data_IF_641244472709
#
_entry.id   IF_641244472709
#
_cell.length_a   1.000
_cell.length_b   1.000
_cell.length_c   1.000
_cell.angle_alpha   90.00
_cell.angle_beta   90.00
_cell.angle_gamma   90.00
#
_symmetry.space_group_name_H-M   'P 1'
#
loop_
_entity.id
_entity.type
_entity.pdbx_description
1 polymer ?
#
# COMPACT_ATOMS: atom_id res chain seq x y z
N UNK A 1 9.68 26.77 -4.80
CA UNK A 1 8.19 26.25 -4.78
C UNK A 1 8.29 24.70 -5.14
N UNK A 2 8.73 24.37 -6.39
CA UNK A 2 8.52 23.33 -7.02
C UNK A 2 10.03 22.47 -6.99
N UNK A 3 10.73 22.55 -6.56
CA UNK A 3 12.01 21.77 -6.09
C UNK A 3 11.29 20.88 -4.58
N UNK A 4 10.83 21.31 -4.07
CA UNK A 4 10.29 21.02 -2.81
C UNK A 4 9.23 20.32 -2.55
N UNK A 5 8.03 20.22 -3.38
CA UNK A 5 7.11 20.12 -4.46
C UNK A 5 7.27 18.70 -4.90
N UNK A 6 8.60 18.53 -5.79
CA UNK A 6 8.48 17.46 -6.45
C UNK A 6 9.02 16.28 -5.68
N UNK A 7 9.71 16.94 -4.57
CA UNK A 7 10.64 16.29 -3.40
C UNK A 7 9.70 15.61 -2.53
N UNK A 8 8.56 16.35 -2.28
CA UNK A 8 7.81 15.57 -1.58
C UNK A 8 6.72 14.25 -2.10
N UNK A 9 6.32 15.06 -3.38
CA UNK A 9 5.71 13.68 -4.02
C UNK A 9 6.37 12.39 -4.09
N UNK A 10 7.69 13.01 -4.70
CA UNK A 10 8.74 11.57 -4.87
C UNK A 10 8.40 10.75 -3.31
N UNK A 11 8.96 11.58 -2.43
CA UNK A 11 9.01 10.48 -0.73
C UNK A 11 7.55 10.12 -0.64
N UNK A 12 6.41 10.66 -0.95
CA UNK A 12 5.38 10.28 -0.99
C UNK A 12 4.84 8.94 -1.29
N UNK A 13 5.29 8.85 -2.92
CA UNK A 13 5.38 7.59 -4.17
C UNK A 13 6.17 6.36 -3.21
N UNK A 14 6.77 7.14 -2.61
CA UNK A 14 8.23 5.84 -1.97
C UNK A 14 7.50 5.46 -0.48
N UNK A 15 6.60 6.22 0.16
CA UNK A 15 6.04 5.74 1.41
C UNK A 15 4.74 4.66 0.94
N UNK A 16 4.43 5.20 0.09
CA UNK A 16 2.64 4.49 -0.27
C UNK A 16 3.68 2.63 -0.78
N UNK A 17 4.77 2.88 -1.57
CA UNK A 17 5.08 1.71 -2.14
C UNK A 17 5.80 0.47 -0.95
N UNK A 18 6.74 1.20 -0.08
CA UNK A 18 6.85 0.43 1.14
C UNK A 18 5.45 -0.32 2.37
N UNK A 19 4.50 0.51 2.05
CA UNK A 19 3.71 0.50 2.97
C UNK A 19 3.06 -1.08 2.14
N UNK A 20 2.82 -0.61 1.12
CA UNK A 20 1.98 -2.42 0.36
C UNK A 20 3.26 -3.21 0.04
N UNK A 21 3.91 -3.20 -0.14
CA UNK A 21 4.81 -4.13 0.45
C UNK A 21 4.71 -4.64 1.48
N UNK A 22 5.01 -3.90 2.95
CA UNK A 22 4.72 -4.44 4.39
C UNK A 22 3.36 -5.17 4.39
N UNK A 23 2.54 -4.70 3.87
CA UNK A 23 1.11 -5.57 3.95
C UNK A 23 1.01 -6.55 2.89
N UNK A 24 2.03 -7.08 2.39
CA UNK A 24 2.17 -8.59 1.19
C UNK A 24 1.61 -8.54 0.29
N UNK A 25 1.07 -7.03 -0.19
CA UNK A 25 0.51 -6.87 -1.48
C UNK A 25 1.94 -7.30 -2.76
N UNK A 26 1.40 -7.35 -4.00
CA UNK A 26 2.80 -7.38 -5.20
C UNK A 26 3.21 -5.82 -5.76
N UNK A 27 4.35 -5.99 -6.57
CA UNK A 27 4.66 -4.70 -6.77
C UNK A 27 3.88 -4.04 -7.79
N UNK A 28 2.85 -5.07 -8.38
CA UNK A 28 1.87 -4.72 -9.28
C UNK A 28 0.96 -3.93 -9.03
N UNK A 29 0.47 -4.51 -7.81
CA UNK A 29 -0.92 -3.52 -7.02
C UNK A 29 -0.42 -2.58 -6.62
N UNK A 30 0.65 -2.21 -6.43
CA UNK A 30 1.38 -0.77 -6.13
C UNK A 30 0.88 0.46 -6.97
N UNK A 31 1.39 0.40 -8.66
CA UNK A 31 0.75 0.50 -9.21
C UNK A 31 -0.69 1.65 -9.53
N UNK A 32 -1.41 1.21 -8.65
CA UNK A 32 -2.81 1.65 -8.19
C UNK A 32 -2.69 2.75 -7.99
N UNK A 33 -1.58 3.04 -6.80
CA UNK A 33 -1.31 4.08 -5.58
C UNK A 33 -0.79 5.36 -7.17
N UNK A 34 -0.54 5.41 -7.78
CA UNK A 34 -0.06 6.55 -8.41
C UNK A 34 -1.51 7.10 -9.41
N UNK A 35 -2.59 6.41 -9.66
CA UNK A 35 -3.91 6.95 -9.86
C UNK A 35 -4.89 7.76 -8.80
N UNK A 36 -4.81 9.11 -8.39
CA UNK A 36 -5.63 9.70 -7.78
C UNK A 36 -6.72 9.50 -7.32
N UNK A 37 -7.85 9.44 -8.35
CA UNK A 37 -8.78 9.13 -7.98
C UNK A 37 -9.40 7.15 -7.40
N UNK A 38 -7.87 6.64 -7.99
CA UNK A 38 -8.36 5.22 -7.42
C UNK A 38 -7.84 5.11 -6.23
N UNK A 39 -6.68 5.83 -5.85
CA UNK A 39 -6.33 5.99 -3.90
C UNK A 39 -6.99 6.55 -3.14
N UNK A 40 -8.72 6.90 -3.16
CA UNK A 40 -10.09 7.14 -2.50
C UNK A 40 -10.25 5.43 -2.17
N UNK A 41 -10.72 5.00 -3.73
CA UNK A 41 -11.28 3.52 -3.37
C UNK A 41 -10.00 2.72 -2.66
N UNK A 42 -8.84 2.71 -3.20
CA UNK A 42 -7.24 2.12 -2.47
C UNK A 42 -7.67 2.00 -0.87
N UNK A 43 -7.85 3.35 -0.30
CA UNK A 43 -7.78 3.44 1.06
C UNK A 43 -8.89 2.98 1.95
N UNK A 44 -10.09 2.68 0.96
CA UNK A 44 -11.41 2.32 1.97
C UNK A 44 -11.22 0.75 1.99
N UNK A 45 -10.62 0.26 0.33
CA UNK A 45 -10.63 -1.45 0.32
C UNK A 45 -9.27 -1.48 1.36
N UNK A 46 -8.69 -0.50 1.76
CA UNK A 46 -7.38 -1.42 3.04
C UNK A 46 -8.27 -1.64 3.99
N UNK A 47 -8.97 -0.33 4.55
CA UNK A 47 -9.39 -0.11 5.52
C UNK A 47 -10.68 -1.02 5.72
N UNK A 48 -10.69 -1.82 4.75
CA UNK A 48 -12.19 -2.77 5.06
C UNK A 48 -11.81 -4.12 4.86
N UNK A 49 -11.02 -4.73 4.15
CA UNK A 49 -10.21 -6.04 3.73
C UNK A 49 -9.23 -6.42 4.64
N UNK A 50 -9.38 -7.39 4.78
CA UNK A 50 -8.05 -8.37 5.20
C UNK A 50 -6.62 -8.35 4.71
N UNK A 51 -5.50 -8.03 5.38
CA UNK A 51 -4.62 -7.53 4.29
C UNK A 51 -3.73 -9.25 4.21
N UNK A 52 -3.06 -9.23 3.13
CA UNK A 52 -2.06 -10.60 2.39
C UNK A 52 -1.39 -11.14 4.09
N UNK A 53 -0.98 -10.30 4.53
CA UNK A 53 -0.31 -10.46 5.60
C UNK A 53 -0.70 -11.16 6.84
N UNK A 54 -1.68 -10.29 7.33
CA UNK A 54 -2.88 -10.80 8.28
C UNK A 54 -3.49 -12.57 8.06
N UNK A 55 -3.28 -12.38 6.70
CA UNK A 55 -3.68 -14.09 6.34
C UNK A 55 -3.14 -14.90 6.15
N UNK A 56 -1.33 -14.69 5.94
CA UNK A 56 -0.71 -15.36 6.25
C UNK A 56 0.28 -16.09 7.34
N UNK A 57 0.10 -14.33 8.49
CA UNK A 57 -0.43 -14.39 9.69
C UNK A 57 -0.90 -15.53 10.78
N UNK A 58 -2.23 -15.47 9.93
CA UNK A 58 -3.10 -16.47 10.39
C UNK A 58 -2.61 -17.94 10.69
N UNK A 59 -2.63 -18.00 9.05
CA UNK A 59 -2.45 -19.29 8.35
C UNK A 59 -1.37 -20.08 9.54
N UNK A 60 -0.15 -19.23 9.58
CA UNK A 60 0.99 -19.63 10.52
C UNK A 60 0.39 -20.59 11.78
N UNK A 61 -0.36 -19.03 12.40
CA UNK A 61 -0.85 -19.40 13.72
C UNK A 61 -1.82 -20.59 14.51
N UNK A 62 -2.61 -21.20 12.99
CA UNK A 62 -3.14 -21.85 12.57
C UNK A 62 -2.54 -23.43 12.72
N UNK A 63 -1.54 -23.33 12.05
CA UNK A 63 -0.57 -24.51 11.97
C UNK A 63 0.21 -24.95 13.10
N UNK A 64 0.15 -24.37 14.29
CA UNK A 64 0.82 -24.07 15.59
C UNK A 64 0.11 -24.13 16.10
#
# INVERSE_FOLDING_TARGET
MGFFALLGLIAWAILMVLIFKKAGYSGVQTIFLFIPFVNVIVFVWFALTEWPIEKELKEMKARH
#
